data_IF_312837360672
#
_entry.id   IF_312837360672
#
_cell.length_a   1.000
_cell.length_b   1.000
_cell.length_c   1.000
_cell.angle_alpha   90.00
_cell.angle_beta   90.00
_cell.angle_gamma   90.00
#
_symmetry.space_group_name_H-M   'P 1'
#
loop_
_entity.id
_entity.type
_entity.pdbx_description
1 polymer ?
#
# COMPACT_ATOMS: atom_id res chain seq x y z
N UNK A 1 29.64 43.46 -41.57
CA UNK A 1 29.45 42.04 -42.68
C UNK A 1 28.10 41.23 -42.41
N UNK A 2 27.36 42.10 -41.71
CA UNK A 2 25.88 41.12 -40.65
C UNK A 2 24.68 40.98 -40.92
N UNK A 3 23.82 39.92 -40.99
CA UNK A 3 22.44 39.99 -41.32
C UNK A 3 22.01 38.82 -42.03
N UNK A 4 23.15 38.44 -43.27
CA UNK A 4 22.45 37.11 -43.70
C UNK A 4 22.42 35.73 -43.19
N UNK A 5 23.26 35.35 -41.27
CA UNK A 5 23.88 34.30 -40.61
C UNK A 5 22.42 34.03 -40.16
N UNK A 6 21.46 34.83 -39.63
CA UNK A 6 20.02 35.06 -38.66
C UNK A 6 19.40 33.52 -39.44
N UNK A 7 18.94 33.83 -40.91
CA UNK A 7 17.57 33.10 -40.82
C UNK A 7 17.92 31.31 -40.93
N UNK A 8 19.35 31.64 -41.32
CA UNK A 8 20.19 29.78 -41.62
C UNK A 8 20.14 29.17 -40.10
N UNK A 9 20.59 30.06 -39.09
CA UNK A 9 20.62 29.23 -37.93
C UNK A 9 18.87 28.99 -36.87
N UNK A 10 17.78 29.55 -37.37
CA UNK A 10 16.57 29.84 -37.23
C UNK A 10 16.18 28.24 -38.14
N UNK A 11 16.51 28.00 -39.72
CA UNK A 11 15.93 27.20 -39.92
C UNK A 11 16.04 25.21 -39.30
N UNK A 12 17.71 25.53 -39.15
CA UNK A 12 18.67 24.62 -38.93
C UNK A 12 18.05 24.06 -36.98
N UNK A 13 17.75 24.91 -36.35
CA UNK A 13 16.91 25.12 -35.51
C UNK A 13 15.55 24.34 -35.25
N UNK A 14 14.81 24.78 -36.27
CA UNK A 14 13.27 24.31 -36.68
C UNK A 14 13.60 22.64 -36.93
N UNK A 15 14.30 22.65 -37.97
CA UNK A 15 14.75 21.27 -38.54
C UNK A 15 15.33 20.54 -37.42
N UNK A 16 16.31 20.47 -36.50
CA UNK A 16 16.48 19.98 -35.45
C UNK A 16 15.26 19.58 -34.19
N UNK A 17 14.27 20.22 -34.04
CA UNK A 17 13.61 20.23 -33.66
C UNK A 17 12.21 18.69 -33.78
N UNK A 18 12.19 18.89 -35.17
CA UNK A 18 11.04 18.38 -35.61
C UNK A 18 11.94 17.04 -35.84
N UNK A 19 13.03 16.54 -35.90
CA UNK A 19 13.70 15.20 -35.80
C UNK A 19 14.37 14.64 -34.27
N UNK A 20 13.63 15.63 -33.25
CA UNK A 20 13.60 14.86 -32.41
C UNK A 20 12.49 14.22 -31.70
N UNK A 21 11.34 14.61 -31.80
CA UNK A 21 9.80 14.56 -32.07
C UNK A 21 9.72 12.79 -32.13
N UNK A 22 10.40 12.48 -33.26
CA UNK A 22 9.69 11.16 -33.48
C UNK A 22 10.56 9.78 -33.25
N UNK A 23 11.25 9.90 -32.12
CA UNK A 23 12.08 9.36 -31.71
C UNK A 23 11.60 8.34 -30.24
N UNK A 24 10.22 8.74 -30.18
CA UNK A 24 9.84 8.16 -29.08
C UNK A 24 8.59 7.90 -28.34
N UNK A 25 8.57 6.43 -29.17
CA UNK A 25 7.76 4.91 -28.94
C UNK A 25 8.04 3.97 -29.55
N UNK A 26 9.19 3.40 -29.03
CA UNK A 26 9.74 1.86 -29.39
C UNK A 26 9.39 1.62 -27.68
N UNK A 27 8.80 0.95 -27.73
CA UNK A 27 8.36 -0.03 -26.51
C UNK A 27 9.04 -0.86 -26.46
N UNK A 28 10.66 -1.41 -26.29
CA UNK A 28 10.99 -2.40 -26.51
C UNK A 28 9.88 -3.89 -25.41
N UNK A 29 9.03 -4.53 -26.44
CA UNK A 29 8.41 -5.89 -26.25
C UNK A 29 8.58 -7.46 -25.45
N UNK A 30 9.19 -7.26 -24.31
CA UNK A 30 10.04 -8.48 -23.64
C UNK A 30 8.82 -9.45 -24.00
N UNK A 31 9.43 -10.73 -24.95
CA UNK A 31 8.44 -11.44 -25.50
C UNK A 31 9.20 -12.75 -24.35
N UNK A 32 7.96 -12.90 -23.27
CA UNK A 32 8.26 -14.24 -22.21
C UNK A 32 7.70 -15.35 -22.85
N UNK A 33 8.58 -16.62 -22.40
CA UNK A 33 8.35 -17.75 -22.83
C UNK A 33 6.76 -18.15 -22.37
N UNK A 34 6.15 -18.94 -23.20
CA UNK A 34 4.78 -19.35 -22.43
C UNK A 34 4.30 -19.37 -21.26
N UNK A 35 5.05 -20.95 -20.85
CA UNK A 35 5.16 -21.17 -19.17
C UNK A 35 5.47 -20.13 -18.19
N UNK A 36 6.21 -18.64 -18.52
CA UNK A 36 6.41 -18.22 -17.51
C UNK A 36 5.09 -17.01 -17.52
N UNK A 37 4.53 -17.21 -18.95
CA UNK A 37 3.40 -15.91 -18.92
C UNK A 37 2.22 -16.62 -18.18
N UNK A 38 1.90 -17.80 -18.67
CA UNK A 38 1.32 -19.09 -17.48
C UNK A 38 1.13 -18.52 -16.03
N UNK A 39 2.48 -18.84 -15.78
CA UNK A 39 2.83 -18.69 -14.09
C UNK A 39 2.48 -17.35 -13.57
N UNK A 40 2.70 -16.24 -14.21
CA UNK A 40 2.63 -14.91 -13.95
C UNK A 40 0.92 -14.70 -14.45
N UNK A 41 -0.09 -14.77 -14.64
CA UNK A 41 -1.12 -15.11 -14.74
C UNK A 41 -1.89 -15.76 -13.96
N UNK A 42 -1.52 -17.29 -13.52
CA UNK A 42 -1.96 -17.69 -12.36
C UNK A 42 -1.92 -16.77 -11.21
N UNK A 43 -0.65 -16.25 -10.99
CA UNK A 43 0.04 -15.38 -9.93
C UNK A 43 -1.01 -14.40 -9.64
N UNK A 44 -1.20 -13.74 -10.92
CA UNK A 44 -2.09 -12.17 -10.62
C UNK A 44 -3.32 -12.80 -10.35
N UNK A 45 -4.01 -13.67 -10.98
CA UNK A 45 -5.41 -14.06 -10.11
C UNK A 45 -5.50 -14.67 -8.94
N UNK A 46 -4.54 -15.38 -8.41
CA UNK A 46 -4.43 -15.42 -6.64
C UNK A 46 -4.14 -14.07 -5.91
N UNK A 47 -3.43 -13.45 -6.34
CA UNK A 47 -3.58 -12.01 -5.65
C UNK A 47 -5.42 -11.48 -5.49
N UNK A 48 -5.44 -11.26 -7.35
CA UNK A 48 -6.78 -10.51 -7.44
C UNK A 48 -7.98 -11.11 -6.55
N UNK A 49 -7.80 -12.95 -6.45
CA UNK A 49 -8.77 -13.70 -5.67
C UNK A 49 -8.51 -13.16 -4.13
N UNK A 50 -7.77 -13.03 -3.89
CA UNK A 50 -7.23 -12.78 -2.38
C UNK A 50 -7.47 -11.27 -1.68
N UNK A 51 -7.42 -10.45 -2.48
CA UNK A 51 -7.63 -8.98 -2.37
C UNK A 51 -9.24 -8.50 -2.72
N UNK A 52 -9.88 -9.72 -3.86
CA UNK A 52 -11.53 -9.68 -3.46
C UNK A 52 -11.94 -10.33 -2.09
N UNK A 53 -11.13 -11.71 -1.56
CA UNK A 53 -11.46 -11.82 -0.45
C UNK A 53 -11.06 -11.33 0.86
N UNK A 54 -10.22 -10.52 0.80
CA UNK A 54 -9.87 -9.49 2.16
C UNK A 54 -10.89 -8.14 1.65
N UNK A 55 -11.52 -7.45 0.86
CA UNK A 55 -12.04 -6.67 0.45
C UNK A 55 -13.55 -7.14 0.95
N UNK A 56 -14.06 -8.22 0.73
CA UNK A 56 -15.49 -8.41 1.57
C UNK A 56 -15.15 -8.88 2.63
N UNK A 57 -14.25 -9.27 3.39
CA UNK A 57 -14.07 -9.87 4.37
C UNK A 57 -13.44 -8.49 5.69
N UNK A 58 -13.01 -7.54 5.09
CA UNK A 58 -12.81 -6.20 6.20
C UNK A 58 -14.02 -5.53 6.09
N UNK A 59 -14.44 -6.05 7.43
CA UNK A 59 -15.82 -5.08 8.27
C UNK A 59 -15.44 -4.31 8.86
N UNK A 60 -16.26 -3.38 9.27
CA UNK A 60 -16.31 -2.08 9.78
C UNK A 60 -16.28 -2.95 11.41
N UNK A 61 -15.06 -2.14 12.37
CA UNK A 61 -15.58 -3.01 13.68
C UNK A 61 -15.30 -1.62 14.92
N UNK A 62 -16.48 -0.39 14.26
CA UNK A 62 -16.32 0.80 14.60
C UNK A 62 -15.17 1.68 14.92
N UNK A 63 -15.64 2.93 15.07
CA UNK A 63 -14.86 4.07 15.05
C UNK A 63 -13.92 4.20 14.52
N UNK A 64 -14.16 3.95 13.13
CA UNK A 64 -12.94 4.06 12.08
C UNK A 64 -11.98 2.96 11.97
N UNK A 65 -12.55 2.19 12.54
CA UNK A 65 -11.42 1.10 12.59
C UNK A 65 -12.22 0.06 11.67
N UNK A 66 -11.23 -1.09 10.83
CA UNK A 66 -11.82 -1.77 9.76
C UNK A 66 -10.85 -3.24 9.76
N UNK A 67 -11.71 -4.18 9.67
CA UNK A 67 -10.72 -5.45 10.21
C UNK A 67 -9.72 -5.33 9.43
N UNK A 68 -8.25 -6.29 9.95
CA UNK A 68 -7.28 -6.53 9.00
C UNK A 68 -6.04 -7.34 9.89
N UNK A 69 -5.01 -7.28 9.34
CA UNK A 69 -3.90 -8.22 9.74
C UNK A 69 -3.06 -7.61 10.83
N UNK A 70 -3.11 -6.52 11.40
CA UNK A 70 -2.28 -5.93 12.35
C UNK A 70 -2.68 -5.63 13.41
N UNK A 71 -2.28 -6.08 14.26
CA UNK A 71 -2.79 -6.37 16.05
C UNK A 71 -2.30 -5.07 16.37
N UNK A 72 -3.30 -4.12 17.08
CA UNK A 72 -3.26 -2.93 17.59
C UNK A 72 -3.76 -2.77 19.04
N UNK A 73 -3.10 -2.42 19.59
CA UNK A 73 -3.74 -2.20 21.04
C UNK A 73 -4.30 -0.65 21.22
N UNK A 74 -5.64 -0.31 21.39
CA UNK A 74 -6.15 0.93 21.41
C UNK A 74 -6.44 1.35 22.58
N UNK A 75 -5.54 2.53 23.23
CA UNK A 75 -5.34 2.76 24.53
C UNK A 75 -6.32 3.46 25.54
N UNK A 76 -7.30 4.15 23.89
CA UNK A 76 -8.39 4.97 24.92
C UNK A 76 -9.56 3.91 25.40
N UNK A 77 -9.49 2.65 24.76
CA UNK A 77 -10.37 1.58 24.95
C UNK A 77 -10.21 0.80 25.99
N UNK A 78 -8.30 0.32 25.96
CA UNK A 78 -7.57 -0.51 26.70
C UNK A 78 -8.38 -2.38 26.16
N UNK A 79 -8.30 -1.88 24.35
CA UNK A 79 -8.76 -3.13 24.06
C UNK A 79 -7.92 -3.29 22.50
N UNK A 80 -7.55 -4.60 22.37
CA UNK A 80 -6.60 -5.03 21.01
C UNK A 80 -7.78 -5.43 19.90
N UNK A 81 -7.49 -4.53 19.00
CA UNK A 81 -7.97 -4.99 17.74
C UNK A 81 -7.28 -5.21 16.34
N UNK A 82 -7.42 -6.37 15.54
CA UNK A 82 -6.93 -6.84 14.62
C UNK A 82 -7.48 -5.83 13.17
N UNK A 83 -6.89 -5.14 12.91
CA UNK A 83 -7.22 -3.65 11.37
C UNK A 83 -5.76 -3.83 10.87
N UNK A 84 -6.93 -3.22 9.58
CA UNK A 84 -6.07 -2.97 8.56
C UNK A 84 -5.35 -2.14 7.80
N UNK A 85 -4.74 -2.08 7.00
CA UNK A 85 -3.45 -0.63 6.57
C UNK A 85 -4.04 0.72 6.72
N UNK A 86 -5.44 0.80 6.17
CA UNK A 86 -6.03 2.23 6.29
C UNK A 86 -6.17 2.67 8.25
N UNK A 87 -6.62 1.54 8.65
CA UNK A 87 -6.79 2.04 9.75
C UNK A 87 -5.42 2.07 10.33
N UNK A 88 -4.37 1.46 10.18
CA UNK A 88 -3.01 1.62 10.80
C UNK A 88 -2.24 3.64 10.44
N UNK A 89 -2.74 3.96 9.25
CA UNK A 89 -2.19 5.14 8.57
C UNK A 89 -3.06 5.81 9.60
N UNK A 90 -4.75 5.67 9.49
CA UNK A 90 -5.34 6.94 10.71
C UNK A 90 -4.81 6.83 12.36
N UNK A 91 -4.51 5.67 12.59
CA UNK A 91 -3.85 5.52 13.99
C UNK A 91 -2.12 6.45 14.23
N UNK A 92 -1.63 6.67 13.23
CA UNK A 92 -0.66 7.33 13.18
C UNK A 92 -0.89 9.34 12.72
N UNK A 93 -1.96 9.04 12.00
CA UNK A 93 -2.44 10.59 11.42
C UNK A 93 -3.40 11.65 12.48
N UNK A 94 -3.73 10.60 13.33
CA UNK A 94 -4.96 10.54 14.41
C UNK A 94 -4.38 10.47 15.71
N UNK A 95 -3.72 11.18 16.30
CA UNK A 95 -3.19 11.15 18.23
C UNK A 95 -4.10 10.49 18.46
N UNK A 96 -5.05 11.36 18.59
CA UNK A 96 -6.52 10.98 19.26
C UNK A 96 -6.53 9.27 19.40
N UNK A 97 -6.61 8.71 18.41
CA UNK A 97 -6.76 7.16 19.00
C UNK A 97 -6.49 6.78 19.61
N UNK A 98 -4.83 7.06 19.63
CA UNK A 98 -4.09 6.93 20.81
C UNK A 98 -3.73 5.30 20.79
N UNK A 99 -3.44 4.48 19.27
CA UNK A 99 -3.33 3.24 19.60
C UNK A 99 -1.51 3.19 19.30
N UNK A 100 -1.49 1.32 19.89
CA UNK A 100 -0.07 1.51 19.96
C UNK A 100 0.13 0.34 19.12
N UNK A 101 0.85 -0.39 18.29
CA UNK A 101 0.77 -0.98 16.91
C UNK A 101 2.02 -2.14 17.65
N UNK A 102 1.00 -3.34 18.19
CA UNK A 102 1.75 -4.13 18.34
C UNK A 102 2.69 -5.29 17.42
N UNK A 103 2.22 -5.54 16.38
CA UNK A 103 2.17 -7.01 15.78
C UNK A 103 1.53 -6.84 14.22
N UNK A 104 2.22 -7.49 12.78
CA UNK A 104 1.55 -7.81 11.65
C UNK A 104 1.44 -9.02 11.27
N UNK A 105 0.42 -9.65 10.90
CA UNK A 105 0.70 -11.07 11.01
C UNK A 105 0.00 -11.63 9.08
N UNK A 106 0.52 -12.85 8.71
CA UNK A 106 0.38 -12.65 7.32
C UNK A 106 -1.33 -12.38 6.60
N UNK A 107 -1.90 -13.05 7.59
CA UNK A 107 -3.15 -12.79 7.32
C UNK A 107 -4.44 -12.75 8.46
N UNK A 108 -5.82 -12.43 8.43
CA UNK A 108 -6.74 -11.63 9.36
C UNK A 108 -6.58 -13.05 10.37
N UNK A 109 -6.70 -13.95 9.76
CA UNK A 109 -6.85 -15.66 10.63
C UNK A 109 -5.93 -15.44 11.61
N UNK A 110 -4.82 -15.44 11.28
CA UNK A 110 -4.22 -15.54 12.02
C UNK A 110 -3.85 -14.36 13.37
N UNK A 111 -4.08 -13.10 12.95
CA UNK A 111 -4.14 -12.16 13.81
C UNK A 111 -5.34 -12.40 14.86
N UNK A 112 -6.42 -12.60 14.90
CA UNK A 112 -7.64 -13.39 15.98
C UNK A 112 -7.52 -14.39 16.38
N UNK A 113 -6.70 -15.29 15.64
CA UNK A 113 -6.05 -16.51 16.51
C UNK A 113 -5.26 -16.38 17.58
N UNK A 114 -4.10 -14.99 17.43
CA UNK A 114 -3.37 -14.49 18.75
C UNK A 114 -4.03 -13.64 19.44
N UNK A 115 -4.89 -12.67 18.85
CA UNK A 115 -5.70 -11.97 19.93
C UNK A 115 -6.91 -12.87 21.10
N UNK A 116 -7.08 -13.94 20.58
CA UNK A 116 -8.07 -14.48 21.55
C UNK A 116 -6.85 -15.39 22.58
N UNK A 117 -5.46 -15.60 22.13
CA UNK A 117 -4.90 -16.32 23.02
C UNK A 117 -4.51 -15.26 24.29
N UNK A 118 -4.07 -13.63 23.54
CA UNK A 118 -3.73 -12.59 24.71
C UNK A 118 -5.00 -12.20 25.41
N UNK A 119 -6.02 -12.22 24.95
CA UNK A 119 -7.53 -12.15 25.49
C UNK A 119 -7.66 -13.00 26.61
N UNK A 120 -7.28 -14.40 26.30
CA UNK A 120 -7.45 -15.57 27.76
C UNK A 120 -5.91 -15.13 28.59
N UNK A 121 -5.32 -14.27 28.18
CA UNK A 121 -3.69 -14.32 29.32
C UNK A 121 -3.62 -13.02 30.51
N UNK A 122 -5.12 -12.93 31.01
CA UNK A 122 -5.80 -11.83 31.92
C UNK A 122 -4.95 -10.91 31.93
N UNK A 123 -5.37 -9.39 32.14
CA UNK A 123 -4.43 -8.40 32.36
C UNK A 123 -3.74 -7.53 32.07
N UNK A 124 -3.02 -7.21 30.37
CA UNK A 124 -2.03 -6.44 30.12
C UNK A 124 -2.04 -5.01 30.65
N UNK A 125 -2.17 -4.70 31.86
CA UNK A 125 -2.07 -3.51 32.85
C UNK A 125 -1.37 -2.23 32.22
N UNK A 126 -0.06 -2.81 31.67
CA UNK A 126 0.72 -1.34 31.28
C UNK A 126 1.00 -1.52 29.88
N UNK A 127 0.05 -1.43 28.71
CA UNK A 127 0.85 -0.84 27.27
C UNK A 127 0.80 0.10 26.85
N UNK A 128 -0.33 1.20 27.85
CA UNK A 128 -0.08 2.31 27.23
C UNK A 128 0.46 2.99 29.06
N UNK A 129 1.36 4.21 28.78
CA UNK A 129 1.81 4.73 29.83
C UNK A 129 1.31 5.57 30.25
N UNK A 130 0.90 6.38 31.34
CA UNK A 130 0.14 6.96 31.47
C UNK A 130 0.72 8.54 30.91
N UNK A 131 -0.13 9.40 29.74
CA UNK A 131 0.07 10.43 29.64
C UNK A 131 0.18 11.20 30.56
N UNK A 132 0.90 11.55 31.38
CA UNK A 132 1.17 13.00 32.55
C UNK A 132 0.71 14.36 31.61
#
# INVERSE_FOLDING_TARGET
MDNKIKPIFLIFSIIMTMLFTISSDVKAQETLTPLEDYTRQKLKEQREADEFRRFQTESSIGNGLNKGPHLIYLCSRRHFACVNNDTIRNCTQRPQMSCLIIKKFQNQKQCFSEQYEVMLKSRIDNFCDSVD
#
